data_IF_081942712531
#
_entry.id   IF_081942712531
#
_cell.length_a   1.000
_cell.length_b   1.000
_cell.length_c   1.000
_cell.angle_alpha   90.00
_cell.angle_beta   90.00
_cell.angle_gamma   90.00
#
_symmetry.space_group_name_H-M   'P 1'
#
loop_
_entity.id
_entity.type
_entity.pdbx_description
1 polymer ?
#
# COMPACT_ATOMS: atom_id res chain seq x y z
N UNK A 1 2.93 -26.86 13.29
CA UNK A 1 3.96 -26.60 14.40
C UNK A 1 5.28 -27.03 14.40
N UNK A 2 6.34 -28.39 13.78
CA UNK A 2 7.26 -28.45 13.81
C UNK A 2 7.72 -28.44 12.45
N UNK A 3 6.84 -28.15 11.43
CA UNK A 3 7.32 -27.61 9.88
C UNK A 3 8.06 -26.00 10.23
N UNK A 4 7.09 -25.51 10.93
CA UNK A 4 7.01 -23.38 11.01
C UNK A 4 8.39 -23.86 12.05
N UNK A 5 8.71 -24.27 12.84
CA UNK A 5 9.69 -24.07 14.02
C UNK A 5 10.78 -24.22 13.17
N UNK A 6 11.02 -25.39 12.50
CA UNK A 6 12.25 -25.53 11.28
C UNK A 6 12.59 -25.01 10.23
N UNK A 7 11.41 -23.99 9.85
CA UNK A 7 11.86 -23.06 8.78
C UNK A 7 12.32 -21.68 9.49
N UNK A 8 12.02 -21.40 10.66
CA UNK A 8 12.54 -20.32 12.11
C UNK A 8 13.73 -20.96 11.87
N UNK A 9 14.16 -21.75 12.52
CA UNK A 9 15.56 -22.33 12.83
C UNK A 9 16.99 -22.32 11.40
N UNK A 10 15.86 -22.72 10.14
CA UNK A 10 16.66 -22.40 8.87
C UNK A 10 16.87 -21.00 8.43
N UNK A 11 15.63 -20.11 8.73
CA UNK A 11 15.99 -18.84 8.06
C UNK A 11 17.11 -18.26 8.87
N UNK A 12 17.13 -18.16 10.20
CA UNK A 12 18.32 -17.82 10.82
C UNK A 12 19.50 -17.81 10.58
N UNK A 13 20.26 -19.09 9.73
CA UNK A 13 21.34 -19.49 9.20
C UNK A 13 21.28 -18.20 8.21
N UNK A 14 20.71 -17.82 7.20
CA UNK A 14 20.95 -16.67 5.95
C UNK A 14 21.66 -17.18 5.01
N UNK A 15 21.80 -18.37 4.60
CA UNK A 15 22.20 -18.83 3.44
C UNK A 15 21.59 -18.90 2.24
N UNK A 16 22.11 -18.82 0.77
CA UNK A 16 21.87 -18.86 -0.42
C UNK A 16 20.99 -20.46 -0.89
N UNK A 17 21.74 -21.55 -0.04
CA UNK A 17 20.43 -22.68 -0.35
C UNK A 17 19.59 -22.76 0.66
N UNK A 18 19.25 -22.10 1.60
CA UNK A 18 18.09 -22.01 2.86
C UNK A 18 17.26 -20.68 1.74
N UNK A 19 17.34 -20.23 1.07
CA UNK A 19 16.58 -19.02 0.40
C UNK A 19 15.97 -20.07 -0.73
N UNK A 20 16.29 -21.10 -1.32
CA UNK A 20 15.91 -21.44 -1.92
C UNK A 20 15.09 -22.95 -1.55
N UNK A 21 15.40 -23.55 -0.28
CA UNK A 21 14.17 -23.93 -0.07
C UNK A 21 13.24 -23.67 1.00
N UNK A 22 13.55 -22.24 1.46
CA UNK A 22 12.30 -21.34 2.04
C UNK A 22 11.00 -21.11 0.50
N UNK A 23 11.66 -21.01 -0.41
CA UNK A 23 10.78 -20.43 -1.99
C UNK A 23 9.83 -21.73 -1.83
N UNK A 24 10.03 -22.96 -1.69
CA UNK A 24 9.73 -23.90 -2.31
C UNK A 24 7.92 -24.29 -0.62
N UNK A 25 8.36 -23.47 -0.11
CA UNK A 25 7.61 -23.12 1.21
C UNK A 25 6.26 -22.40 0.99
N UNK A 26 7.01 -21.50 -0.11
CA UNK A 26 5.21 -20.30 -0.16
C UNK A 26 4.11 -20.84 -0.87
N UNK A 27 4.28 -22.01 -1.64
CA UNK A 27 3.07 -22.31 -2.22
C UNK A 27 2.30 -23.34 -1.61
N UNK A 28 3.02 -23.26 -0.27
CA UNK A 28 2.05 -24.54 0.48
C UNK A 28 0.80 -24.14 1.36
N UNK A 29 1.02 -24.52 2.31
CA UNK A 29 -0.43 -24.32 3.69
C UNK A 29 0.02 -23.11 4.10
N UNK A 30 -0.99 -22.16 4.13
CA UNK A 30 -1.08 -20.55 5.21
C UNK A 30 -0.14 -20.27 5.85
N UNK A 31 0.33 -21.33 7.20
CA UNK A 31 0.58 -21.27 8.11
C UNK A 31 2.43 -21.31 7.06
N UNK A 32 2.75 -22.30 6.73
CA UNK A 32 4.04 -22.38 6.18
C UNK A 32 4.65 -21.33 5.24
N UNK A 33 3.92 -20.88 4.55
CA UNK A 33 3.86 -20.33 3.57
C UNK A 33 3.96 -18.56 4.28
N UNK A 34 3.33 -18.09 5.47
CA UNK A 34 3.55 -17.46 5.99
C UNK A 34 4.98 -16.95 6.86
N UNK A 35 5.41 -18.52 7.17
CA UNK A 35 6.37 -18.19 7.77
C UNK A 35 8.16 -18.18 6.85
N UNK A 36 7.38 -18.92 6.09
CA UNK A 36 8.87 -18.87 4.92
C UNK A 36 8.44 -17.50 4.47
N UNK A 37 7.97 -16.68 4.42
CA UNK A 37 7.87 -15.56 3.71
C UNK A 37 8.54 -14.68 4.39
N UNK A 38 8.07 -14.40 5.90
CA UNK A 38 8.99 -13.86 7.20
C UNK A 38 10.66 -14.30 7.25
N UNK A 39 10.89 -15.43 6.86
CA UNK A 39 12.18 -15.37 7.12
C UNK A 39 13.18 -15.19 5.32
N UNK A 40 11.79 -15.59 4.34
CA UNK A 40 12.56 -14.39 3.21
C UNK A 40 12.96 -13.02 3.54
N UNK A 41 11.70 -12.43 4.06
CA UNK A 41 12.09 -10.93 4.73
C UNK A 41 12.95 -10.59 5.70
N UNK A 42 14.23 -11.39 5.95
CA UNK A 42 15.22 -11.49 6.92
C UNK A 42 16.57 -10.75 5.85
N UNK A 43 16.77 -11.47 4.82
CA UNK A 43 17.40 -11.58 3.67
C UNK A 43 17.85 -9.39 2.92
N UNK A 44 18.36 -9.12 3.43
CA UNK A 44 18.67 -7.55 3.52
C UNK A 44 19.33 -7.40 2.56
N UNK A 45 18.98 -6.84 1.70
CA UNK A 45 19.38 -5.86 0.59
C UNK A 45 19.66 -7.54 -0.62
N UNK A 46 18.93 -8.51 -0.64
CA UNK A 46 18.63 -9.75 -1.21
C UNK A 46 17.60 -9.23 -2.32
N UNK A 47 17.77 -9.21 -3.80
CA UNK A 47 17.37 -9.57 -4.85
C UNK A 47 16.41 -10.59 -5.20
N UNK A 48 16.90 -11.81 -4.63
CA UNK A 48 16.19 -12.64 -5.11
C UNK A 48 15.04 -13.39 -4.12
N UNK A 49 15.26 -12.92 -2.14
CA UNK A 49 14.47 -12.89 -1.46
C UNK A 49 13.41 -12.02 -2.08
N UNK A 50 13.54 -10.68 -2.13
CA UNK A 50 12.33 -9.28 -2.41
C UNK A 50 11.73 -10.50 -3.67
N UNK A 51 12.58 -10.28 -4.90
CA UNK A 51 11.78 -10.87 -6.13
C UNK A 51 10.79 -11.98 -5.83
N UNK A 52 11.30 -12.96 -5.27
CA UNK A 52 10.55 -14.06 -4.84
C UNK A 52 9.27 -14.02 -3.90
N UNK A 53 9.29 -12.92 -3.02
CA UNK A 53 7.89 -12.24 -2.41
C UNK A 53 7.09 -11.18 -3.05
N UNK A 54 7.21 -10.73 -4.12
CA UNK A 54 6.90 -9.93 -4.98
C UNK A 54 5.87 -10.92 -5.46
N UNK A 55 6.62 -12.14 -5.90
CA UNK A 55 6.22 -13.16 -7.30
C UNK A 55 5.29 -13.86 -6.64
N UNK A 56 5.13 -14.06 -5.08
CA UNK A 56 4.43 -14.85 -4.63
C UNK A 56 2.91 -13.84 -4.29
N UNK A 57 3.32 -12.78 -3.62
CA UNK A 57 2.01 -11.90 -3.61
C UNK A 57 1.51 -12.03 -4.75
N UNK A 58 1.79 -11.88 -6.04
CA UNK A 58 1.17 -12.08 -7.58
C UNK A 58 0.63 -13.35 -7.36
N UNK A 59 0.59 -14.48 -7.00
CA UNK A 59 0.71 -15.84 -7.25
C UNK A 59 -0.66 -15.94 -6.47
N UNK A 60 -0.63 -15.20 -5.01
CA UNK A 60 -1.86 -15.59 -4.39
C UNK A 60 -2.75 -15.16 -4.75
N UNK A 61 -4.16 -16.00 -3.82
CA UNK A 61 -5.55 -15.04 -4.15
C UNK A 61 -6.22 -14.75 -2.69
N UNK A 62 -5.25 -15.03 -1.26
CA UNK A 62 -5.95 -14.84 0.19
C UNK A 62 -5.78 -13.45 0.37
N UNK A 63 -6.23 -12.54 0.88
CA UNK A 63 -5.56 -11.36 1.15
C UNK A 63 -4.39 -10.95 2.03
N UNK A 64 -4.55 -12.41 3.38
CA UNK A 64 -3.62 -12.04 4.34
C UNK A 64 -2.05 -12.42 3.76
N UNK A 65 -2.20 -13.98 2.79
CA UNK A 65 -0.63 -14.00 2.19
C UNK A 65 -0.19 -12.63 1.88
N UNK A 66 -1.15 -12.59 0.14
CA UNK A 66 -0.51 -11.20 -0.24
C UNK A 66 0.07 -9.82 0.94
N UNK A 67 -1.00 -9.73 1.88
CA UNK A 67 -0.44 -8.51 2.41
C UNK A 67 0.87 -8.84 2.84
N UNK A 68 0.92 -10.62 3.69
CA UNK A 68 2.05 -10.55 4.61
C UNK A 68 3.58 -10.91 3.22
N UNK A 69 2.97 -11.22 2.24
CA UNK A 69 4.10 -11.35 1.12
C UNK A 69 4.78 -9.79 1.05
N UNK A 70 3.88 -9.05 0.99
CA UNK A 70 4.63 -7.37 0.75
C UNK A 70 5.01 -6.68 1.53
N UNK A 71 4.26 -7.25 2.80
CA UNK A 71 5.29 -6.54 4.24
C UNK A 71 6.78 -7.10 3.99
N UNK A 72 6.78 -8.42 4.24
CA UNK A 72 8.07 -9.07 4.31
C UNK A 72 9.15 -8.62 2.79
N UNK A 73 8.98 -8.09 1.75
CA UNK A 73 9.11 -8.07 0.70
C UNK A 73 9.74 -6.21 1.11
N UNK A 74 9.32 -5.69 1.60
CA UNK A 74 9.38 -4.49 2.10
C UNK A 74 10.54 -4.40 3.51
N UNK A 75 10.97 -5.82 4.02
CA UNK A 75 11.63 -6.10 5.22
C UNK A 75 13.02 -5.96 4.75
N UNK A 76 12.93 -6.85 3.18
CA UNK A 76 13.95 -7.03 3.04
C UNK A 76 14.96 -6.03 2.30
N UNK A 77 14.02 -5.07 2.38
CA UNK A 77 15.16 -3.16 2.02
C UNK A 77 15.75 -3.24 0.72
N UNK A 78 15.39 -4.13 -0.11
CA UNK A 78 16.06 -4.43 -1.47
C UNK A 78 15.01 -2.83 -2.23
N UNK A 79 15.60 -1.82 -2.71
CA UNK A 79 14.63 -1.04 -3.18
C UNK A 79 14.57 -1.45 -4.51
N UNK A 80 14.82 -2.20 -5.38
CA UNK A 80 14.95 -2.82 -6.89
C UNK A 80 13.48 -3.06 -7.06
N UNK A 81 12.58 -3.27 -6.29
CA UNK A 81 11.06 -3.81 -6.05
C UNK A 81 10.19 -2.92 -5.94
N UNK A 82 10.46 -1.54 -5.31
CA UNK A 82 9.46 -0.28 -5.92
C UNK A 82 8.65 -0.66 -7.12
N UNK A 83 8.85 -0.39 -8.01
CA UNK A 83 8.01 -0.38 -8.99
C UNK A 83 6.77 -1.79 -9.05
N UNK A 84 7.64 -2.94 -8.85
CA UNK A 84 6.32 -3.69 -8.50
C UNK A 84 5.56 -3.59 -7.36
N UNK A 85 5.90 -2.89 -6.06
CA UNK A 85 4.88 -2.62 -4.73
C UNK A 85 3.87 -1.47 -5.44
N UNK A 86 4.32 -0.28 -6.37
CA UNK A 86 3.43 0.58 -6.67
C UNK A 86 2.50 -0.05 -7.56
N UNK A 87 2.91 -1.16 -8.42
CA UNK A 87 1.48 -1.83 -9.12
C UNK A 87 0.24 -2.48 -8.01
N UNK A 88 0.52 -2.44 -6.44
CA UNK A 88 -0.60 -2.22 -5.55
C UNK A 88 -1.21 -1.28 -5.15
N UNK A 89 -0.94 -0.03 -5.54
CA UNK A 89 -1.49 0.97 -4.66
C UNK A 89 -3.05 1.40 -5.24
N UNK A 90 -3.64 0.85 -6.49
CA UNK A 90 -4.91 1.23 -6.81
C UNK A 90 -5.57 -0.39 -6.61
N UNK A 91 -4.84 -1.47 -5.68
CA UNK A 91 -5.69 -2.85 -5.44
C UNK A 91 -7.22 -2.29 -4.79
N UNK A 92 -8.13 -2.99 -4.93
CA UNK A 92 -9.22 -2.71 -4.56
C UNK A 92 -9.66 -3.20 -3.23
N UNK A 93 -9.11 -4.34 -2.30
CA UNK A 93 -8.47 -4.61 -1.08
C UNK A 93 -7.61 -3.36 -0.65
N UNK A 94 -7.70 -2.50 0.55
CA UNK A 94 -6.86 -1.43 0.96
C UNK A 94 -6.15 -1.72 1.74
N UNK A 95 -6.29 -2.81 2.34
CA UNK A 95 -5.20 -3.43 3.41
C UNK A 95 -4.15 -4.16 2.70
N UNK A 96 -4.17 -4.30 1.49
CA UNK A 96 -3.14 -4.52 0.59
C UNK A 96 -2.42 -3.27 -0.31
N UNK A 97 -3.43 -2.03 -0.74
CA UNK A 97 -3.42 -0.93 -1.14
C UNK A 97 -2.11 -0.23 -0.21
N UNK A 98 -2.44 -0.36 1.34
CA UNK A 98 -1.89 0.27 2.39
C UNK A 98 -0.49 -0.54 2.53
N UNK A 99 -0.53 -1.77 2.84
CA UNK A 99 0.91 -2.78 3.14
C UNK A 99 1.59 -2.33 1.98
N UNK A 100 1.49 -2.05 0.56
CA UNK A 100 2.50 -1.92 -0.06
C UNK A 100 2.83 -0.10 -0.39
N UNK A 101 2.19 0.63 -0.02
CA UNK A 101 2.46 1.68 -0.21
C UNK A 101 3.45 1.71 1.78
N UNK A 102 2.89 1.18 2.45
CA UNK A 102 3.50 1.27 4.14
C UNK A 102 5.18 0.24 3.99
N UNK A 103 5.21 -0.87 2.15
CA UNK A 103 6.73 -1.46 2.40
C UNK A 103 7.66 -0.62 1.56
N UNK A 104 6.64 0.57 0.54
CA UNK A 104 7.45 1.44 0.39
C UNK A 104 8.27 2.47 0.68
N UNK A 105 7.88 2.40 2.13
CA UNK A 105 8.52 3.35 3.28
C UNK A 105 9.40 2.57 3.51
N UNK A 106 9.25 1.53 3.97
CA UNK A 106 10.73 0.65 4.62
C UNK A 106 11.89 0.85 3.56
N UNK A 107 11.23 0.53 2.30
CA UNK A 107 12.78 0.90 1.49
C UNK A 107 13.40 2.20 1.02
N UNK A 108 12.47 3.05 1.56
CA UNK A 108 13.06 4.72 1.48
C UNK A 108 14.21 4.92 0.33
N UNK A 109 13.24 4.45 -0.60
CA UNK A 109 13.58 5.08 -1.74
C UNK A 109 12.78 6.07 -2.70
N UNK A 110 13.89 6.99 -3.02
CA UNK A 110 13.19 8.33 -4.24
C UNK A 110 12.53 8.16 -4.96
N UNK A 111 12.33 6.39 -5.66
CA UNK A 111 12.01 6.20 -6.97
C UNK A 111 10.45 5.83 -6.65
N UNK A 112 10.02 5.84 -5.23
CA UNK A 112 8.70 6.02 -4.77
C UNK A 112 8.07 7.18 -4.20
N UNK A 113 8.90 8.43 -4.16
CA UNK A 113 8.09 9.25 -3.97
C UNK A 113 7.45 10.02 -4.95
N UNK A 114 7.32 9.89 -6.52
CA UNK A 114 6.49 9.89 -7.07
C UNK A 114 5.36 9.31 -7.48
N UNK A 115 5.44 7.85 -7.51
CA UNK A 115 4.15 7.08 -7.22
C UNK A 115 3.33 7.56 -5.82
N UNK A 116 3.93 7.61 -4.87
CA UNK A 116 3.24 8.08 -3.61
C UNK A 116 2.57 9.71 -3.49
N UNK A 117 3.09 10.49 -4.32
CA UNK A 117 2.60 11.89 -4.42
C UNK A 117 1.17 11.91 -5.31
N UNK A 118 1.61 11.15 -6.45
CA UNK A 118 0.20 10.80 -7.25
C UNK A 118 -0.74 9.82 -6.73
N UNK A 119 -0.61 8.85 -6.01
CA UNK A 119 -1.48 8.28 -5.19
C UNK A 119 -2.15 9.63 -4.52
N UNK A 120 -1.68 10.47 -3.57
CA UNK A 120 -2.06 11.19 -2.53
C UNK A 120 -2.92 11.98 -3.44
N UNK A 121 -2.37 12.85 -4.36
CA UNK A 121 -3.31 13.09 -5.40
C UNK A 121 -4.46 12.73 -5.39
N UNK A 122 -4.25 11.37 -6.45
CA UNK A 122 -5.60 11.05 -7.15
C UNK A 122 -6.80 10.90 -5.29
N UNK A 123 -6.15 10.32 -4.29
CA UNK A 123 -6.65 10.35 -3.22
C UNK A 123 -7.35 12.03 -2.43
N UNK A 124 -6.77 12.81 -2.55
CA UNK A 124 -7.16 14.28 -1.97
C UNK A 124 -8.40 14.60 -3.13
N UNK A 125 -8.27 14.33 -4.49
CA UNK A 125 -9.33 14.52 -4.76
C UNK A 125 -10.78 14.43 -4.81
N UNK A 126 -11.06 13.27 -4.14
CA UNK A 126 -11.93 12.57 -3.55
C UNK A 126 -12.75 13.72 -2.45
N UNK A 127 -14.41 13.96 -3.41
CA UNK A 127 -14.99 14.82 -2.77
C UNK A 127 -15.38 14.58 -1.06
N UNK A 128 -15.05 14.56 -0.32
CA UNK A 128 -16.39 14.47 1.16
C UNK A 128 -17.55 14.95 0.34
N UNK A 129 -18.95 14.49 0.65
CA UNK A 129 -19.82 15.21 0.72
C UNK A 129 -20.24 15.21 2.25
N UNK A 130 -20.54 16.61 2.52
CA UNK A 130 -20.88 17.44 3.92
C UNK A 130 -22.12 16.86 4.13
N UNK A 131 -22.52 15.43 4.53
CA UNK A 131 -23.71 15.06 5.02
C UNK A 131 -23.97 16.10 6.11
N UNK A 132 -24.89 17.21 5.62
CA UNK A 132 -25.37 18.38 6.33
C UNK A 132 -26.40 17.70 7.13
N UNK A 133 -25.90 17.63 8.20
CA UNK A 133 -26.56 17.61 9.69
C UNK A 133 -26.75 18.77 10.13
N UNK A 134 -27.18 19.75 9.26
CA UNK A 134 -27.96 21.20 9.31
C UNK A 134 -29.40 21.22 8.89
N UNK A 135 -30.12 21.04 9.70
CA UNK A 135 -31.66 21.46 9.93
C UNK A 135 -32.30 22.59 8.80
N UNK A 136 -32.67 22.47 7.27
CA UNK A 136 -32.93 23.62 6.82
C UNK A 136 -34.22 23.75 5.92
N UNK A 137 -35.13 23.36 6.90
CA UNK A 137 -36.58 23.74 5.87
C UNK A 137 -36.41 25.29 5.44
N UNK A 138 -36.05 25.46 4.19
CA UNK A 138 -35.67 26.96 3.70
C UNK A 138 -36.00 26.53 2.24
N UNK A 139 -36.83 27.44 1.85
CA UNK A 139 -37.52 27.40 0.47
C UNK A 139 -36.85 28.07 -0.43
N UNK A 140 -36.84 27.54 -1.45
CA UNK A 140 -36.21 27.37 -2.95
C UNK A 140 -37.13 26.98 -4.48
N UNK A 141 -37.88 27.87 -4.33
CA UNK A 141 -39.22 28.37 -5.27
C UNK A 141 -38.18 28.53 -6.41
N UNK A 142 -38.22 27.17 -7.38
CA UNK A 142 -37.02 27.90 -8.50
C UNK A 142 -37.08 26.51 -9.86
N UNK A 143 -38.22 26.10 -10.09
CA UNK A 143 -38.41 25.88 -11.70
C UNK A 143 -37.66 25.01 -12.15
N UNK A 144 -38.82 23.80 -12.82
CA UNK A 144 -39.03 23.09 -13.93
C UNK A 144 -37.88 21.90 -14.43
N UNK A 145 -38.86 21.03 -14.42
CA UNK A 145 -38.40 19.51 -15.45
C UNK A 145 -37.76 18.15 -14.19
N UNK A 146 -39.26 17.89 -13.53
CA UNK A 146 -39.68 16.75 -14.33
C UNK A 146 -39.42 14.86 -14.40
N UNK A 147 -40.06 14.45 -13.70
CA UNK A 147 -39.86 13.31 -13.74
C UNK A 147 -39.44 12.69 -12.34
N UNK A 148 -40.67 12.66 -11.31
CA UNK A 148 -40.10 11.53 -10.13
C UNK A 148 -39.68 9.71 -10.33
N UNK A 149 -38.74 9.62 -9.98
CA UNK A 149 -37.99 8.67 -10.35
C UNK A 149 -37.18 8.75 -8.70
N UNK A 150 -37.80 7.95 -8.05
CA UNK A 150 -37.65 7.33 -6.31
C UNK A 150 -37.31 5.97 -6.99
N UNK A 151 -36.03 6.05 -6.95
CA UNK A 151 -35.33 4.22 -7.48
C UNK A 151 -33.73 4.72 -8.09
N UNK A 152 -32.61 4.69 -7.24
CA UNK A 152 -31.33 4.39 -7.25
C UNK A 152 -30.65 4.94 -6.10
N UNK A 153 -31.22 4.98 -5.10
CA UNK A 153 -29.89 5.17 -4.39
C UNK A 153 -28.63 4.18 -3.45
N UNK A 154 -28.94 3.03 -4.32
CA UNK A 154 -28.02 1.84 -3.81
C UNK A 154 -26.13 2.22 -4.51
N UNK A 155 -26.44 2.58 -5.51
CA UNK A 155 -24.81 2.12 -6.47
C UNK A 155 -24.20 3.22 -5.94
N UNK A 156 -24.46 4.69 -6.30
CA UNK A 156 -23.74 6.19 -6.26
C UNK A 156 -22.85 5.87 -4.52
N UNK A 157 -23.84 5.57 -3.81
CA UNK A 157 -23.95 5.91 -2.16
C UNK A 157 -22.79 5.06 -1.81
N UNK A 158 -22.92 3.40 -2.47
CA UNK A 158 -22.00 2.52 -1.41
C UNK A 158 -20.61 2.75 -2.49
N UNK A 159 -19.97 3.41 -3.94
CA UNK A 159 -19.40 3.80 -4.51
C UNK A 159 -18.15 4.72 -3.54
N UNK A 160 -19.10 5.91 -3.61
CA UNK A 160 -18.50 6.78 -2.67
C UNK A 160 -18.36 6.73 -1.23
N UNK A 161 -18.67 6.05 -0.40
CA UNK A 161 -18.43 4.95 0.59
C UNK A 161 -17.01 4.54 0.09
N UNK A 162 -17.10 3.81 -0.13
CA UNK A 162 -15.76 3.04 -0.46
C UNK A 162 -14.48 3.80 -0.74
N UNK A 163 -14.76 4.75 -1.82
CA UNK A 163 -13.82 5.90 -2.36
C UNK A 163 -13.14 6.61 -0.99
N UNK A 164 -14.34 7.21 -0.04
CA UNK A 164 -13.98 7.63 1.08
C UNK A 164 -13.14 6.78 2.25
N UNK A 165 -13.67 5.23 2.41
CA UNK A 165 -12.82 4.55 3.56
C UNK A 165 -11.48 4.60 2.54
N UNK A 166 -11.58 4.13 1.30
CA UNK A 166 -10.12 4.59 0.78
C UNK A 166 -8.98 5.81 0.92
N UNK A 167 -9.91 6.66 1.17
CA UNK A 167 -8.98 7.82 1.31
C UNK A 167 -8.51 8.29 2.80
N UNK A 168 -9.23 7.89 3.79
CA UNK A 168 -9.40 7.83 5.33
C UNK A 168 -8.39 6.61 5.77
N UNK A 169 -7.80 5.63 5.06
CA UNK A 169 -7.32 4.32 5.08
C UNK A 169 -6.08 4.65 4.23
N UNK A 170 -5.62 5.24 3.18
CA UNK A 170 -3.96 5.48 2.27
C UNK A 170 -3.54 6.95 2.60
N UNK A 171 -4.37 8.15 2.85
CA UNK A 171 -4.07 9.34 3.18
C UNK A 171 -2.61 8.98 4.54
N UNK A 172 -3.10 8.78 5.29
CA UNK A 172 -2.34 8.89 6.32
C UNK A 172 -0.86 7.80 6.14
N UNK A 173 -1.25 6.71 5.45
CA UNK A 173 -0.01 6.01 5.06
C UNK A 173 1.15 6.70 3.75
N UNK A 174 0.27 7.55 3.29
CA UNK A 174 1.10 8.17 2.64
C UNK A 174 1.56 8.92 2.79
N UNK A 175 1.17 9.93 3.52
CA UNK A 175 1.94 11.23 4.10
C UNK A 175 2.99 10.47 5.04
N UNK A 176 3.01 9.62 5.66
CA UNK A 176 3.85 8.85 6.87
C UNK A 176 4.60 7.83 5.46
N UNK A 177 4.77 7.51 4.69
CA UNK A 177 5.66 6.92 3.84
C UNK A 177 6.30 8.26 2.80
N UNK A 178 5.49 9.53 2.84
CA UNK A 178 6.75 10.73 1.81
C UNK A 178 7.50 11.08 3.36
N UNK A 179 7.33 11.17 4.69
CA UNK A 179 8.12 11.59 5.42
C UNK A 179 8.93 10.87 5.74
N UNK A 180 8.82 9.49 5.56
CA UNK A 180 9.77 8.54 6.32
C UNK A 180 10.68 8.75 5.09
N UNK A 181 10.46 9.22 4.34
CA UNK A 181 11.56 8.67 2.99
C UNK A 181 12.25 9.99 2.76
N UNK A 182 11.32 11.35 2.71
CA UNK A 182 12.13 12.50 2.74
C UNK A 182 12.72 13.18 3.71
N UNK A 183 12.51 12.71 5.20
CA UNK A 183 12.41 13.32 6.01
C UNK A 183 11.99 14.31 6.77
N UNK A 184 11.31 14.64 6.02
CA UNK A 184 10.55 16.19 5.81
C UNK A 184 8.82 15.72 6.40
N UNK A 185 8.23 16.71 7.05
CA UNK A 185 6.87 16.74 7.44
C UNK A 185 5.72 17.94 6.42
N UNK A 186 4.89 17.18 6.15
CA UNK A 186 4.54 18.26 5.36
C UNK A 186 3.19 18.71 5.60
N UNK A 187 2.83 19.75 6.07
CA UNK A 187 0.94 20.48 6.23
C UNK A 187 0.16 19.58 5.14
N UNK A 188 1.18 19.60 4.05
CA UNK A 188 -0.24 19.29 2.85
C UNK A 188 0.29 18.77 1.56
N UNK A 189 -0.43 18.48 0.74
CA UNK A 189 0.25 17.81 -0.46
C UNK A 189 0.89 18.66 -1.74
N UNK A 190 0.22 19.98 -1.18
CA UNK A 190 0.86 20.90 -2.43
C UNK A 190 2.27 21.56 -1.81
N UNK A 191 2.94 21.45 -0.60
CA UNK A 191 3.90 21.66 0.26
C UNK A 191 4.74 20.64 -0.57
N UNK A 192 4.38 18.81 -0.18
CA UNK A 192 5.07 17.74 -0.72
C UNK A 192 5.41 18.09 -1.90
N UNK A 193 4.65 18.42 -2.90
CA UNK A 193 4.77 18.73 -4.33
C UNK A 193 5.94 19.51 -4.53
N UNK A 194 5.76 20.61 -4.02
CA UNK A 194 6.84 21.74 -4.59
C UNK A 194 8.03 21.62 -3.23
N UNK A 195 8.17 20.90 -2.41
CA UNK A 195 9.45 20.40 -1.77
C UNK A 195 9.98 19.78 -3.16
N UNK A 196 9.43 18.22 -3.38
CA UNK A 196 9.64 17.79 -4.16
C UNK A 196 10.06 18.16 -5.89
N UNK A 197 9.37 18.87 -6.15
CA UNK A 197 10.03 19.32 -7.07
C UNK A 197 11.30 20.55 -7.28
N UNK A 198 11.71 20.72 -5.99
CA UNK A 198 13.18 21.52 -6.41
C UNK A 198 14.03 20.31 -5.47
N UNK A 199 14.04 19.48 -4.84
CA UNK A 199 14.58 18.20 -4.14
C UNK A 199 15.11 17.32 -5.22
N UNK A 200 13.91 17.26 -6.31
CA UNK A 200 13.79 16.38 -7.27
C UNK A 200 15.61 15.57 -8.00
N UNK A 201 16.05 16.55 -8.12
CA UNK A 201 17.81 15.84 -8.98
C UNK A 201 18.55 16.26 -7.73
N UNK A 202 18.50 16.45 -6.59
CA UNK A 202 19.46 16.64 -5.51
C UNK A 202 19.04 15.64 -4.38
N UNK A 203 18.16 14.67 -4.87
CA UNK A 203 18.10 14.32 -3.52
C UNK A 203 17.93 12.12 -3.73
N UNK A 204 18.74 12.06 -2.49
CA UNK A 204 19.86 10.57 -2.25
C UNK A 204 18.60 9.86 -1.58
N UNK A 205 18.63 8.94 -1.77
CA UNK A 205 17.77 7.37 -1.15
C UNK A 205 18.36 7.90 0.74
N UNK A 206 17.63 7.70 1.50
CA UNK A 206 18.27 7.51 3.05
C UNK A 206 18.93 6.72 3.09
N UNK A 207 19.93 5.98 3.90
CA UNK A 207 20.38 5.04 4.28
C UNK A 207 19.48 3.61 5.40
#
# INVERSE_FOLDING_TARGET
KDITRALENLGELQHPKILTELKGYLGRGVEEASTAAEQLGKYKKDKDAAETLMSAAGARRDKEGIVKCLRYAGDTEYKGIVGKLTGYFRNKETDIAKESVDSCAKLKSKDAIDPLLNLWKELDAIKEEKTGKDGGIGGGLGGGLGGGITGTGGVGASMQEEQLKRKQTLTPAVESAVKKISGEDFKDLRAANDWWRRARATFKDPE
#
